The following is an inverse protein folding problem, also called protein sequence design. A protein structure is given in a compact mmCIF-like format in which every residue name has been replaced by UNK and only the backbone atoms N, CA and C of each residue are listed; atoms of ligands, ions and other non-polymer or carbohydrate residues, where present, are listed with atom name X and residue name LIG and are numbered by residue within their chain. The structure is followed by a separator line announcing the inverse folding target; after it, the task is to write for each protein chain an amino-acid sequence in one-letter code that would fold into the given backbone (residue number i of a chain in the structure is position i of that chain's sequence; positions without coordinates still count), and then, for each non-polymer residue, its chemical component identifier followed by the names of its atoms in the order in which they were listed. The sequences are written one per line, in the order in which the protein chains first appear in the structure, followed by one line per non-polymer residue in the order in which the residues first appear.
data_IF_860719223942
#
_entry.id   IF_860719223942
#
_cell.length_a   1.000
_cell.length_b   1.000
_cell.length_c   1.000
_cell.angle_alpha   90.00
_cell.angle_beta   90.00
_cell.angle_gamma   90.00
#
_symmetry.space_group_name_H-M   'P 1'
#
loop_
_entity.id
_entity.type
_entity.pdbx_description
1 polymer ?
#
# COMPACT_ATOMS: atom_id res chain seq x y z
N UNK A 1 -40.24 -31.90 -80.96
CA UNK A 1 -40.63 -31.02 -78.93
C UNK A 1 -39.62 -31.67 -77.97
N UNK A 2 -38.94 -30.22 -78.01
CA UNK A 2 -37.73 -29.92 -77.14
C UNK A 2 -38.70 -28.99 -75.76
N UNK A 3 -38.72 -29.71 -74.90
CA UNK A 3 -39.13 -28.97 -73.35
C UNK A 3 -37.94 -28.32 -72.93
N UNK A 4 -38.22 -27.37 -73.13
CA UNK A 4 -37.10 -26.30 -72.29
C UNK A 4 -36.95 -26.03 -70.82
N UNK A 5 -36.13 -26.62 -70.17
CA UNK A 5 -36.17 -26.99 -68.77
C UNK A 5 -35.52 -25.34 -67.78
N UNK A 6 -35.92 -24.39 -67.47
CA UNK A 6 -35.49 -23.25 -66.76
C UNK A 6 -35.22 -23.55 -65.59
N UNK A 7 -34.10 -23.54 -64.95
CA UNK A 7 -33.50 -23.29 -63.69
C UNK A 7 -33.47 -21.75 -63.05
N UNK A 8 -34.12 -21.74 -61.93
CA UNK A 8 -34.37 -21.13 -60.66
C UNK A 8 -33.29 -21.20 -59.83
N UNK A 9 -32.12 -20.32 -60.09
CA UNK A 9 -31.31 -20.20 -58.86
C UNK A 9 -31.87 -19.48 -57.86
N UNK A 10 -31.71 -19.80 -56.80
CA UNK A 10 -31.94 -19.45 -55.47
C UNK A 10 -30.55 -18.83 -54.97
N UNK A 11 -30.26 -17.50 -54.93
CA UNK A 11 -29.66 -16.61 -54.03
C UNK A 11 -30.06 -16.71 -52.59
N UNK A 12 -29.30 -17.30 -51.52
CA UNK A 12 -29.76 -17.26 -50.17
C UNK A 12 -28.59 -16.56 -49.80
N UNK A 13 -28.79 -15.11 -49.32
CA UNK A 13 -28.69 -14.13 -48.75
C UNK A 13 -27.93 -14.76 -47.10
N UNK A 14 -26.81 -14.95 -46.69
CA UNK A 14 -26.63 -15.37 -45.49
C UNK A 14 -26.12 -13.84 -44.56
N UNK A 15 -27.00 -13.80 -43.72
CA UNK A 15 -27.08 -12.05 -42.89
C UNK A 15 -26.12 -12.43 -41.95
N UNK A 16 -24.94 -12.24 -42.07
CA UNK A 16 -24.11 -12.73 -40.64
C UNK A 16 -24.39 -11.41 -39.81
N UNK A 17 -25.11 -11.57 -38.69
CA UNK A 17 -25.31 -11.11 -37.78
C UNK A 17 -23.94 -10.91 -36.54
N UNK A 18 -22.92 -9.66 -36.69
CA UNK A 18 -21.76 -9.65 -35.72
C UNK A 18 -22.10 -9.21 -34.54
N UNK A 19 -22.15 -10.34 -33.85
CA UNK A 19 -22.43 -9.60 -32.22
C UNK A 19 -20.65 -9.02 -31.53
N UNK A 20 -21.05 -7.75 -31.95
CA UNK A 20 -19.61 -7.01 -31.35
C UNK A 20 -19.98 -7.03 -30.08
N UNK A 21 -19.59 -8.19 -29.40
CA UNK A 21 -19.54 -8.17 -27.69
C UNK A 21 -18.65 -7.04 -27.28
N UNK A 22 -18.99 -5.93 -27.03
CA UNK A 22 -18.38 -5.02 -26.16
C UNK A 22 -17.68 -5.68 -24.97
N UNK A 23 -16.78 -5.95 -24.57
CA UNK A 23 -15.99 -6.38 -23.82
C UNK A 23 -15.69 -4.99 -22.76
N UNK A 24 -16.28 -4.69 -22.45
CA UNK A 24 -16.35 -3.57 -21.00
C UNK A 24 -15.37 -4.18 -19.67
N UNK A 25 -13.97 -3.62 -20.03
CA UNK A 25 -13.14 -3.75 -19.40
C UNK A 25 -13.48 -2.69 -18.06
N UNK A 26 -14.43 -3.11 -17.17
CA UNK A 26 -14.93 -2.52 -16.04
C UNK A 26 -13.42 -2.27 -15.33
N UNK A 27 -12.61 -1.29 -15.18
CA UNK A 27 -11.86 -0.88 -14.03
C UNK A 27 -12.60 -0.94 -12.97
N UNK A 28 -12.67 -1.72 -12.24
CA UNK A 28 -13.38 -1.16 -10.76
C UNK A 28 -12.51 -0.67 -10.24
N UNK A 29 -12.86 0.93 -9.84
CA UNK A 29 -12.38 1.80 -9.03
C UNK A 29 -12.50 1.74 -7.84
N UNK A 30 -11.33 1.41 -6.54
CA UNK A 30 -12.03 1.05 -5.28
C UNK A 30 -12.75 2.37 -4.33
N UNK A 31 -13.63 1.84 -3.87
CA UNK A 31 -14.47 2.52 -3.21
C UNK A 31 -13.93 3.12 -1.69
N UNK A 32 -13.73 4.05 -1.77
CA UNK A 32 -13.52 4.62 -0.32
C UNK A 32 -14.14 4.73 0.69
N UNK A 33 -14.34 4.85 1.76
CA UNK A 33 -15.17 4.53 2.62
C UNK A 33 -15.05 5.98 3.54
N UNK A 34 -15.85 6.52 4.39
CA UNK A 34 -15.08 7.55 5.23
C UNK A 34 -14.96 7.21 6.76
N UNK A 35 -13.53 7.13 6.58
CA UNK A 35 -13.04 6.96 7.88
C UNK A 35 -12.05 7.94 8.39
N UNK A 36 -12.18 8.30 9.48
CA UNK A 36 -11.74 9.51 10.53
C UNK A 36 -10.52 9.76 9.94
N UNK A 37 -9.59 10.37 9.95
CA UNK A 37 -8.13 10.85 10.27
C UNK A 37 -8.09 11.20 11.09
N UNK A 38 -6.99 10.21 11.37
CA UNK A 38 -6.01 10.63 12.94
C UNK A 38 -5.74 11.84 13.25
N UNK A 39 -6.21 12.44 14.23
CA UNK A 39 -5.80 13.79 14.77
C UNK A 39 -5.01 13.64 15.91
N UNK A 40 -3.37 14.07 15.86
CA UNK A 40 -2.66 14.17 16.55
C UNK A 40 -1.92 12.56 16.03
N UNK A 41 -0.67 12.19 17.18
CA UNK A 41 0.52 10.93 17.00
C UNK A 41 0.30 9.96 18.24
N UNK A 42 0.68 8.40 17.63
CA UNK A 42 0.70 8.29 19.60
C UNK A 42 2.36 8.01 19.19
N UNK A 43 3.14 8.20 20.30
CA UNK A 43 4.42 7.57 20.96
C UNK A 43 4.89 6.21 20.80
N UNK A 44 5.93 6.23 19.98
CA UNK A 44 6.52 4.68 19.59
C UNK A 44 7.56 4.05 20.92
N UNK A 45 7.49 3.00 21.13
CA UNK A 45 8.66 2.14 21.94
C UNK A 45 7.76 1.36 23.20
N UNK A 46 8.74 0.81 23.89
CA UNK A 46 8.38 -0.04 25.11
C UNK A 46 7.10 0.69 25.73
N UNK A 47 6.26 -0.12 26.38
CA UNK A 47 5.46 0.91 27.80
C UNK A 47 4.02 1.60 26.52
N UNK A 48 4.57 2.27 25.12
CA UNK A 48 3.53 3.05 24.82
C UNK A 48 2.07 2.13 24.71
N UNK A 49 1.31 2.70 23.96
CA UNK A 49 -0.06 2.38 23.61
C UNK A 49 -0.64 2.92 22.47
N UNK A 50 -1.45 2.19 21.65
CA UNK A 50 -2.38 3.15 20.55
C UNK A 50 -3.90 1.95 21.09
N UNK A 51 -4.61 2.63 20.40
CA UNK A 51 -5.85 1.84 20.55
C UNK A 51 -6.45 1.42 19.72
N UNK A 52 -7.15 0.15 19.82
CA UNK A 52 -7.92 -0.35 18.97
C UNK A 52 -9.66 -0.74 19.45
N UNK A 53 -10.56 0.28 18.61
CA UNK A 53 -11.55 0.05 19.38
C UNK A 53 -11.98 0.65 20.66
N UNK A 54 -11.11 1.51 20.95
CA UNK A 54 -11.27 1.78 22.48
C UNK A 54 -10.13 1.36 23.12
N UNK A 55 -9.91 0.02 23.32
CA UNK A 55 -9.02 -0.95 23.97
C UNK A 55 -7.40 -0.42 23.85
N UNK A 56 -6.80 -0.22 24.78
CA UNK A 56 -5.38 -0.41 24.36
C UNK A 56 -4.74 -1.35 24.43
N UNK A 57 -4.20 -1.12 23.19
CA UNK A 57 -2.56 -2.41 22.90
C UNK A 57 -1.54 -1.84 23.33
N UNK A 58 -0.40 -2.27 23.99
CA UNK A 58 0.60 -2.15 24.21
C UNK A 58 1.59 -1.95 22.85
N UNK A 59 2.80 -1.15 22.65
CA UNK A 59 3.96 -1.26 21.97
C UNK A 59 4.64 -1.59 22.44
N UNK A 60 5.54 -2.31 21.61
CA UNK A 60 7.51 -2.84 22.12
C UNK A 60 8.02 -2.57 21.21
N UNK A 61 9.28 -2.64 21.42
CA UNK A 61 10.59 -1.95 20.70
C UNK A 61 11.10 -0.57 21.19
N UNK A 62 12.05 -0.67 20.39
CA UNK A 62 13.38 0.63 20.96
C UNK A 62 12.49 2.36 20.47
N UNK A 63 11.20 2.12 19.58
CA UNK A 63 11.14 3.34 19.45
C UNK A 63 11.46 4.02 18.17
N UNK A 64 11.03 5.34 17.07
CA UNK A 64 11.52 5.85 16.59
C UNK A 64 10.59 7.37 16.08
N UNK A 65 11.67 8.31 15.97
CA UNK A 65 10.90 9.90 16.16
C UNK A 65 11.71 10.45 14.77
N UNK A 66 10.72 11.87 14.70
CA UNK A 66 11.04 12.49 13.54
C UNK A 66 12.83 13.00 13.88
N UNK A 67 13.82 13.17 12.70
CA UNK A 67 14.38 13.15 12.87
C UNK A 67 15.17 12.23 13.44
N UNK A 68 15.21 10.94 13.59
CA UNK A 68 16.05 9.66 14.30
C UNK A 68 16.24 9.71 12.77
N UNK A 69 17.88 8.47 12.45
CA UNK A 69 17.76 8.07 10.90
C UNK A 69 17.07 6.83 10.92
N UNK A 70 16.66 6.12 9.79
CA UNK A 70 16.70 4.79 9.42
C UNK A 70 17.29 4.02 10.04
N UNK A 71 16.47 2.57 10.93
CA UNK A 71 17.47 1.39 11.40
C UNK A 71 17.34 0.64 10.33
N UNK A 72 18.46 0.29 10.06
CA UNK A 72 19.10 -0.80 9.28
C UNK A 72 18.03 -2.60 10.02
N UNK A 73 16.89 -2.94 9.19
CA UNK A 73 16.53 -4.08 9.36
C UNK A 73 15.78 -4.71 7.77
N UNK A 74 16.33 -6.32 7.85
CA UNK A 74 15.94 -6.83 6.75
C UNK A 74 14.36 -7.31 6.62
N UNK A 75 13.68 -6.89 5.88
CA UNK A 75 12.35 -7.02 4.78
C UNK A 75 12.31 -8.36 4.31
N UNK A 76 11.10 -8.56 4.06
CA UNK A 76 11.09 -9.81 2.80
C UNK A 76 10.23 -9.10 2.01
N UNK A 77 10.93 -9.59 0.80
CA UNK A 77 10.10 -8.89 -0.29
C UNK A 77 9.00 -9.91 -1.07
N UNK A 78 7.82 -9.10 -1.79
CA UNK A 78 7.02 -10.36 -2.70
C UNK A 78 7.68 -11.96 -3.80
N UNK A 79 8.62 -11.72 -3.54
CA UNK A 79 9.67 -12.85 -4.34
C UNK A 79 10.12 -13.48 -3.18
N UNK A 80 10.21 -13.97 -2.43
CA UNK A 80 11.07 -13.76 -0.96
C UNK A 80 12.32 -13.17 -0.81
N UNK A 81 13.18 -12.55 -1.75
CA UNK A 81 14.15 -11.95 -1.27
C UNK A 81 14.32 -11.13 -0.06
N UNK A 82 15.18 -10.83 0.61
CA UNK A 82 15.37 -10.06 1.71
C UNK A 82 16.26 -8.84 0.98
N UNK A 83 15.96 -7.65 2.09
CA UNK A 83 15.90 -6.38 1.41
C UNK A 83 15.98 -5.71 2.89
N UNK A 84 17.00 -4.96 2.81
CA UNK A 84 17.28 -4.22 3.95
C UNK A 84 16.69 -2.65 3.68
N UNK A 85 15.63 -2.39 4.83
CA UNK A 85 14.53 -1.03 4.62
C UNK A 85 15.88 0.40 4.14
N UNK A 86 17.10 0.11 4.36
CA UNK A 86 17.88 1.38 3.87
C UNK A 86 17.94 1.04 2.88
N UNK A 87 18.23 0.34 1.87
CA UNK A 87 18.75 -0.38 0.37
C UNK A 87 17.46 -0.49 -0.68
N UNK A 88 16.39 -0.17 -0.12
CA UNK A 88 15.23 -0.37 -1.05
C UNK A 88 15.82 0.37 -2.46
N UNK A 89 14.74 0.24 -3.51
CA UNK A 89 14.82 1.30 -4.83
C UNK A 89 14.82 2.67 -4.58
N UNK A 90 14.07 3.16 -3.41
CA UNK A 90 14.59 4.74 -3.09
C UNK A 90 15.38 5.04 -2.34
N UNK A 91 16.54 3.96 -2.16
CA UNK A 91 17.73 4.68 -1.73
C UNK A 91 18.60 5.83 -2.24
N UNK A 92 18.38 6.93 -1.30
CA UNK A 92 18.80 8.35 -2.30
C UNK A 92 18.05 9.22 -2.50
N UNK A 93 16.80 8.92 -2.58
CA UNK A 93 15.47 9.43 -2.59
C UNK A 93 14.59 9.91 -1.55
N UNK A 94 13.44 10.38 -1.51
CA UNK A 94 12.52 10.72 -0.65
C UNK A 94 11.51 9.31 -0.41
N UNK A 95 11.16 8.48 0.22
CA UNK A 95 10.27 7.48 0.90
C UNK A 95 8.88 7.78 1.58
N UNK A 96 8.06 7.35 1.18
CA UNK A 96 6.82 7.56 1.48
C UNK A 96 6.79 5.91 2.04
N UNK A 97 6.70 5.54 3.51
CA UNK A 97 6.65 4.30 4.03
C UNK A 97 5.14 4.39 4.75
N UNK A 98 4.45 3.73 4.86
CA UNK A 98 3.16 3.25 4.87
C UNK A 98 3.13 2.00 5.36
N UNK A 99 2.93 2.20 6.97
CA UNK A 99 2.94 0.55 7.90
C UNK A 99 1.38 0.52 8.13
N UNK A 100 0.89 -1.00 7.43
CA UNK A 100 -0.41 -1.20 8.23
C UNK A 100 -0.61 -2.39 9.39
N UNK A 101 -1.48 -2.47 10.06
CA UNK A 101 -1.64 -3.89 10.76
C UNK A 101 -1.68 -5.32 9.72
N UNK A 102 -2.91 -5.01 8.86
CA UNK A 102 -2.81 -6.30 8.14
C UNK A 102 -3.87 -5.64 6.84
N UNK A 103 -3.03 -6.56 5.76
CA UNK A 103 -4.03 -5.76 4.10
C UNK A 103 -5.18 -6.28 3.93
N UNK A 104 -5.60 -7.75 5.10
CA UNK A 104 -7.02 -7.95 4.45
C UNK A 104 -7.76 -7.81 5.55
N UNK A 105 -7.50 -6.49 5.88
CA UNK A 105 -8.54 -5.22 6.77
C UNK A 105 -8.99 -4.28 5.81
N UNK A 106 -9.69 -3.70 5.68
CA UNK A 106 -10.84 -2.96 5.31
C UNK A 106 -10.25 -1.12 5.30
N UNK A 107 -9.28 -0.90 6.56
CA UNK A 107 -8.84 0.25 6.81
C UNK A 107 -7.56 0.42 6.10
N UNK A 108 -6.42 -0.83 6.40
CA UNK A 108 -5.51 -1.36 5.79
C UNK A 108 -5.81 -1.01 4.36
N UNK A 109 -6.89 -2.09 3.69
CA UNK A 109 -6.46 -1.93 2.34
C UNK A 109 -7.06 -0.26 1.80
N UNK A 110 -7.76 0.60 2.43
CA UNK A 110 -8.07 2.15 1.78
C UNK A 110 -6.45 2.69 1.97
N UNK A 111 -6.18 2.24 3.09
CA UNK A 111 -4.90 3.38 3.18
C UNK A 111 -3.64 2.67 2.29
N UNK A 112 -3.62 1.69 1.79
CA UNK A 112 -2.85 1.55 0.98
C UNK A 112 -3.28 1.59 -0.33
N UNK A 113 -4.49 1.56 -0.93
CA UNK A 113 -5.16 2.56 -2.22
C UNK A 113 -4.93 3.57 -2.15
N UNK A 114 -4.93 4.60 -1.40
CA UNK A 114 -5.00 6.20 -0.83
C UNK A 114 -3.36 6.13 -1.61
N UNK A 115 -2.33 5.78 -1.17
CA UNK A 115 -0.78 6.13 -0.79
C UNK A 115 -0.75 5.36 -2.27
N UNK A 116 -1.50 4.40 -3.09
CA UNK A 116 -1.19 4.37 -4.70
C UNK A 116 -1.98 5.19 -5.40
N UNK A 117 -2.97 5.92 -5.04
CA UNK A 117 -3.82 6.36 -6.22
C UNK A 117 -3.67 7.80 -5.85
N UNK A 118 -3.79 8.27 -5.12
CA UNK A 118 -4.03 9.71 -4.37
C UNK A 118 -2.54 10.55 -4.38
N UNK A 119 -1.63 10.03 -4.82
CA UNK A 119 -0.37 10.80 -4.17
C UNK A 119 -0.05 11.72 -5.24
N UNK A 120 -1.20 11.61 -6.59
CA UNK A 120 -0.82 13.03 -7.26
C UNK A 120 0.56 13.24 -8.44
N UNK A 121 1.05 11.89 -8.32
CA UNK A 121 2.21 11.83 -9.25
C UNK A 121 3.69 11.89 -8.73
N UNK A 122 3.06 11.82 -7.24
CA UNK A 122 4.92 11.38 -6.20
C UNK A 122 5.56 10.14 -6.69
N UNK A 123 4.96 8.77 -7.14
CA UNK A 123 5.31 7.94 -7.25
C UNK A 123 6.48 8.04 -8.19
N UNK A 124 6.93 8.83 -9.29
CA UNK A 124 7.57 8.84 -10.40
C UNK A 124 8.87 9.69 -9.47
N UNK A 125 8.91 10.35 -8.37
CA UNK A 125 9.70 10.74 -8.02
C UNK A 125 9.89 10.16 -6.39
N UNK A 126 9.36 9.69 -5.68
CA UNK A 126 9.68 9.03 -4.58
C UNK A 126 9.34 7.75 -4.17
N UNK A 127 9.91 6.97 -3.58
CA UNK A 127 9.40 5.59 -3.63
C UNK A 127 8.27 5.36 -2.46
N UNK A 128 7.15 4.76 -2.62
CA UNK A 128 6.01 4.40 -1.87
C UNK A 128 6.21 3.19 -1.35
N UNK A 129 6.52 2.68 -0.36
CA UNK A 129 6.25 1.59 0.40
C UNK A 129 5.34 1.31 1.18
N UNK A 130 4.87 -0.21 1.69
CA UNK A 130 3.83 -0.16 2.25
C UNK A 130 4.49 -1.89 3.12
N UNK A 131 4.45 -1.51 4.60
CA UNK A 131 5.28 -2.92 5.48
C UNK A 131 3.88 -3.47 6.52
N UNK A 132 4.21 -4.58 6.56
CA UNK A 132 2.92 -5.15 7.50
C UNK A 132 3.85 -6.74 7.89
N UNK A 133 3.26 -7.52 8.76
CA UNK A 133 3.67 -8.35 8.67
C UNK A 133 2.44 -9.77 8.16
N UNK A 134 2.09 -9.17 7.22
CA UNK A 134 1.34 -10.65 6.24
C UNK A 134 2.30 -11.29 5.74
N UNK A 135 2.27 -12.33 5.46
CA UNK A 135 3.23 -13.05 4.03
C UNK A 135 3.32 -12.51 3.24
N UNK A 136 5.02 -12.33 2.70
CA UNK A 136 5.25 -12.09 1.23
C UNK A 136 4.25 -12.35 0.19
N UNK A 137 3.30 -13.93 0.28
CA UNK A 137 2.31 -14.11 -0.78
C UNK A 137 1.07 -13.64 -0.23
N UNK A 138 0.81 -13.50 0.94
CA UNK A 138 -0.48 -12.48 0.75
C UNK A 138 -0.14 -11.12 0.64
N UNK A 139 1.00 -10.41 0.36
CA UNK A 139 1.15 -8.83 -0.08
C UNK A 139 1.22 -8.82 -1.12
N UNK A 140 1.48 -9.97 -2.34
CA UNK A 140 1.54 -9.84 -3.47
C UNK A 140 0.36 -10.60 -3.85
N UNK A 141 -0.39 -11.34 -3.73
CA UNK A 141 -2.04 -11.68 -3.43
C UNK A 141 -2.63 -10.30 -3.97
N UNK A 142 -2.88 -9.20 -2.70
CA UNK A 142 -3.47 -8.06 -2.34
C UNK A 142 -3.16 -7.26 -3.52
N UNK A 143 -2.07 -7.07 -4.03
CA UNK A 143 -1.03 -6.02 -4.95
C UNK A 143 -1.82 -6.65 -6.13
N UNK A 144 -1.53 -7.60 -6.67
CA UNK A 144 -2.42 -8.10 -7.95
C UNK A 144 -4.00 -8.06 -8.38
N UNK A 145 -4.46 -8.35 -6.68
CA UNK A 145 -5.95 -8.18 -6.67
C UNK A 145 -6.50 -6.80 -6.63
N UNK A 146 -5.85 -5.85 -5.97
CA UNK A 146 -5.71 -4.20 -6.06
C UNK A 146 -5.48 -3.40 -7.26
N UNK A 147 -4.88 -4.07 -8.37
CA UNK A 147 -3.81 -3.74 -9.47
C UNK A 147 -3.14 -2.19 -8.98
N UNK A 148 -2.61 -2.50 -7.78
CA UNK A 148 -1.74 -1.94 -7.17
C UNK A 148 0.09 -2.10 -7.74
N UNK A 149 0.66 -1.56 -8.73
CA UNK A 149 2.05 -1.66 -9.23
C UNK A 149 3.48 -0.82 -8.65
N UNK A 150 2.46 0.56 -7.93
CA UNK A 150 3.95 1.75 -7.61
C UNK A 150 3.71 1.69 -6.30
N UNK A 151 3.66 0.39 -5.41
CA UNK A 151 3.86 0.51 -4.14
C UNK A 151 4.90 -0.68 -4.34
N UNK A 152 6.15 -0.66 -2.88
CA UNK A 152 6.98 -1.54 -2.95
C UNK A 152 6.44 -2.22 -1.76
N UNK A 153 6.08 -3.58 -1.37
CA UNK A 153 5.28 -4.14 -0.62
C UNK A 153 6.66 -5.26 0.11
N UNK A 154 6.81 -4.88 1.57
CA UNK A 154 7.86 -5.66 2.58
C UNK A 154 7.01 -6.24 3.27
N UNK A 155 7.19 -7.33 3.88
CA UNK A 155 6.87 -7.88 4.84
C UNK A 155 7.85 -7.87 6.42
N UNK A 156 7.56 -8.49 6.89
CA UNK A 156 8.39 -8.15 8.35
C UNK A 156 7.77 -9.70 9.44
N UNK A 157 6.96 -10.52 8.65
CA UNK A 157 6.55 -11.49 9.30
C UNK A 157 6.94 -13.01 9.97
N UNK A 158 8.75 -12.27 9.58
CA UNK A 158 9.47 -13.77 10.61
C UNK A 158 9.74 -13.60 11.41
N UNK A 159 10.46 -12.25 12.20
CA UNK A 159 10.73 -12.02 13.68
C UNK A 159 9.82 -10.77 13.73
N UNK A 160 9.23 -9.96 13.14
CA UNK A 160 9.07 -8.72 13.38
C UNK A 160 9.96 -7.67 13.90
N UNK A 161 11.21 -8.01 13.10
CA UNK A 161 12.56 -6.69 13.15
C UNK A 161 12.27 -5.36 12.99
N UNK A 162 11.40 -4.90 12.52
CA UNK A 162 10.73 -3.91 11.89
C UNK A 162 10.59 -3.13 12.79
N UNK A 163 9.26 -4.06 13.10
CA UNK A 163 8.17 -3.46 14.34
C UNK A 163 9.07 -3.20 15.79
N UNK A 164 9.97 -4.46 16.17
CA UNK A 164 10.43 -4.23 17.68
C UNK A 164 11.78 -3.14 17.21
N UNK A 165 12.41 -2.76 16.25
CA UNK A 165 13.56 -1.61 16.07
C UNK A 165 12.35 -0.47 16.25
N UNK A 166 11.66 -0.08 15.32
CA UNK A 166 10.81 0.86 15.36
C UNK A 166 9.76 1.42 16.61
N UNK A 167 9.37 0.11 17.55
CA UNK A 167 8.68 0.69 18.54
C UNK A 167 7.49 0.40 18.04
N UNK A 168 6.93 -0.64 16.95
CA UNK A 168 5.77 0.10 16.42
C UNK A 168 4.85 -1.50 16.92
N UNK A 169 5.63 -2.17 17.24
CA UNK A 169 5.28 -3.61 17.34
C UNK A 169 4.53 -4.01 18.88
N UNK A 170 2.80 -4.47 18.01
CA UNK A 170 2.10 -5.12 19.21
C UNK A 170 1.87 -6.61 19.70
N UNK A 171 2.12 -6.58 20.34
CA UNK A 171 2.94 -8.03 20.92
C UNK A 171 1.75 -8.64 21.12
N UNK A 172 0.73 -8.88 21.40
CA UNK A 172 -0.63 -9.23 21.56
C UNK A 172 -1.40 -10.04 20.63
N UNK A 173 -1.39 -9.00 19.65
CA UNK A 173 -1.88 -8.95 18.22
C UNK A 173 -0.72 -10.24 17.19
N UNK A 174 0.47 -9.80 17.63
CA UNK A 174 1.62 -10.06 16.62
C UNK A 174 1.97 -9.06 15.40
N UNK A 175 1.13 -7.87 15.63
CA UNK A 175 0.87 -7.21 14.15
C UNK A 175 1.66 -5.67 14.49
N UNK A 176 1.76 -4.66 13.11
CA UNK A 176 2.27 -3.61 13.47
C UNK A 176 1.14 -2.49 13.82
N UNK A 177 1.48 -1.27 14.43
CA UNK A 177 0.57 -0.05 15.00
C UNK A 177 0.76 0.37 13.42
N UNK A 178 -0.65 1.09 13.25
CA UNK A 178 -0.70 1.83 11.78
C UNK A 178 0.13 3.07 12.10
N UNK A 179 0.76 3.21 11.24
CA UNK A 179 1.87 4.74 10.72
C UNK A 179 2.23 4.77 9.57
N UNK A 180 2.34 6.08 8.91
CA UNK A 180 2.56 6.52 8.09
C UNK A 180 4.06 7.98 8.23
N UNK A 181 5.45 7.36 7.83
CA UNK A 181 6.38 8.42 7.68
C UNK A 181 6.84 8.59 6.39
N UNK A 182 7.70 9.78 6.73
CA UNK A 182 8.44 10.71 5.44
C UNK A 182 10.11 10.23 5.53
N UNK A 183 10.75 9.51 4.91
CA UNK A 183 12.04 9.76 5.35
C UNK A 183 12.51 10.41 3.74
N UNK A 184 13.97 10.93 3.93
CA UNK A 184 14.56 11.68 3.41
C UNK A 184 15.83 11.01 2.44
N UNK A 185 16.29 11.47 1.78
CA UNK A 185 17.43 11.55 0.40
C UNK A 185 18.18 10.28 1.43
N UNK A 186 18.76 11.33 2.68
CA UNK A 186 20.07 10.67 3.41
C UNK A 186 19.57 9.57 4.65
N UNK A 187 18.13 9.08 4.46
CA UNK A 187 17.37 8.32 5.89
C UNK A 187 17.08 8.74 6.65
N UNK A 188 16.78 10.44 6.99
CA UNK A 188 16.57 10.52 7.80
C UNK A 188 14.52 10.48 8.07
N UNK A 189 14.29 10.35 8.97
CA UNK A 189 12.68 10.63 9.26
C UNK A 189 12.27 12.25 9.67
N UNK A 190 11.51 12.34 8.48
CA UNK A 190 10.99 13.87 8.46
C UNK A 190 9.65 14.36 8.55
N UNK A 191 8.70 13.20 8.67
CA UNK A 191 7.75 13.25 9.22
C UNK A 191 7.20 11.81 9.79
N UNK A 192 6.53 11.65 10.77
CA UNK A 192 5.61 10.22 11.23
C UNK A 192 4.81 10.83 11.94
N UNK A 193 3.30 10.13 11.65
CA UNK A 193 2.43 9.94 12.23
C UNK A 193 2.23 8.18 12.65
N UNK A 194 1.79 8.03 13.94
CA UNK A 194 1.28 6.82 14.41
C UNK A 194 -0.06 6.92 15.02
N UNK A 195 -1.01 6.52 14.21
CA UNK A 195 -2.49 6.60 14.46
C UNK A 195 -2.62 6.24 15.91
N UNK A 196 -2.92 7.15 16.67
CA UNK A 196 -3.89 6.62 18.63
C UNK A 196 -4.83 5.58 18.12
N UNK A 197 -5.60 5.34 17.47
CA UNK A 197 -6.43 4.37 17.31
C UNK A 197 -6.20 3.70 15.88
N UNK A 198 -6.04 2.43 15.77
CA UNK A 198 -5.99 1.72 14.73
C UNK A 198 -7.05 1.38 13.67
N UNK A 199 -8.38 1.97 13.83
CA UNK A 199 -9.76 2.21 13.31
C UNK A 199 -9.62 3.66 12.76
N UNK A 200 -8.88 4.62 12.39
CA UNK A 200 -8.28 5.73 11.90
C UNK A 200 -7.33 5.26 10.43
N UNK A 201 -7.39 6.34 9.76
CA UNK A 201 -6.13 6.79 8.94
C UNK A 201 -5.58 7.72 9.51
N UNK A 202 -4.00 7.31 8.85
CA UNK A 202 -3.08 8.75 9.33
C UNK A 202 -3.16 9.66 8.00
N UNK A 203 -3.07 10.94 8.48
CA UNK A 203 -3.00 12.25 7.59
C UNK A 203 -1.70 11.33 6.31
N UNK A 204 -2.20 11.45 5.09
CA UNK A 204 -1.84 10.69 4.03
C UNK A 204 -1.59 12.12 3.15
N UNK A 205 -2.60 13.05 3.31
CA UNK A 205 -2.08 14.20 2.61
C UNK A 205 -1.40 14.71 3.21
N UNK A 206 -0.66 15.01 4.34
CA UNK A 206 0.38 16.14 4.81
C UNK A 206 1.57 15.09 4.65
N UNK A 207 1.73 13.92 4.92
CA UNK A 207 2.75 12.72 3.96
C UNK A 207 3.15 13.61 2.96
N UNK A 208 2.27 13.31 1.64
CA UNK A 208 2.44 14.09 0.30
C UNK A 208 2.89 15.15 0.31
N UNK A 209 2.05 15.97 1.28
CA UNK A 209 3.08 17.31 1.36
C UNK A 209 4.20 17.74 1.66
N UNK A 210 4.32 17.10 2.72
CA UNK A 210 5.85 16.96 2.77
C UNK A 210 7.62 16.28 2.61
N UNK A 211 6.87 14.97 1.86
CA UNK A 211 8.03 14.60 0.71
C UNK A 211 7.70 15.42 -0.10
N UNK A 212 6.65 16.08 -1.21
CA UNK A 212 6.90 17.01 -2.27
C UNK A 212 7.95 18.28 -1.85
N UNK A 213 7.74 19.24 -0.59
CA UNK A 213 8.83 19.59 0.02
C UNK A 213 10.06 19.54 -0.51
N UNK A 214 10.21 17.90 0.27
CA UNK A 214 11.51 17.44 0.57
C UNK A 214 12.55 17.10 -1.23
N UNK A 215 11.41 17.14 -2.54
CA UNK A 215 11.87 17.21 -3.24
C UNK A 215 12.65 18.51 -4.56
N UNK A 216 11.63 19.41 -3.62
CA UNK A 216 11.75 20.56 -4.14
C UNK A 216 13.13 21.21 -3.79
N UNK A 217 13.52 21.01 -2.55
CA UNK A 217 14.47 21.73 -1.52
C UNK A 217 15.76 21.31 -2.26
N UNK A 218 15.99 20.24 -3.12
CA UNK A 218 16.89 19.51 -3.62
C UNK A 218 17.26 19.78 -5.07
#
# INVERSE_FOLDING_TARGET
MRAAYRMIVGATVCMAIGLTGCASTGSSSFLYKNYTVADGTAVAGEGRTVLFKGSPLGLSGDGIKVGDSLREVTLTQTDLSPIALTDTKGKGKVRIISVVPSLDTPVCEQQTHYLSEKNKGLDKMVELVTVSVDTPFAQKRFAGEAHIANVTFLSDYKDAEFGKAYGLFLKGPHLLARTIMVVDANNTVRYLQITPELTQLPDLELAFAVAKSLITEN
#
